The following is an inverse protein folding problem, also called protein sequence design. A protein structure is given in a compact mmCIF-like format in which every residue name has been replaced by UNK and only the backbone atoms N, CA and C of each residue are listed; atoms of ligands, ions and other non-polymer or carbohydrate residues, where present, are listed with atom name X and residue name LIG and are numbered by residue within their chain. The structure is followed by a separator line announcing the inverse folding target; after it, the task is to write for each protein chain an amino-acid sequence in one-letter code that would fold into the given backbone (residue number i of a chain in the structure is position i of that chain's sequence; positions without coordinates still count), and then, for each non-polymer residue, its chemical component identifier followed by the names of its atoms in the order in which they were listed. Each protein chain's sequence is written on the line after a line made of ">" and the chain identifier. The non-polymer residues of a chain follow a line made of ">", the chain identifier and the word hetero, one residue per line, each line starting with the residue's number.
data_IF_228413184396
#
_entry.id   IF_228413184396
#
_cell.length_a   1.000
_cell.length_b   1.000
_cell.length_c   1.000
_cell.angle_alpha   90.00
_cell.angle_beta   90.00
_cell.angle_gamma   90.00
#
_symmetry.space_group_name_H-M   'P 1'
#
loop_
_entity.id
_entity.type
_entity.pdbx_description
1 polymer ?
#
# COMPACT_ATOMS: atom_id res chain seq x y z
N UNK A 1 25.42 -34.30 54.78
CA UNK A 1 24.31 -34.75 53.09
C UNK A 1 23.45 -34.28 52.98
N UNK A 2 22.17 -34.39 53.72
CA UNK A 2 21.18 -33.71 54.07
C UNK A 2 21.28 -32.02 53.05
N UNK A 3 21.90 -31.10 53.62
CA UNK A 3 22.35 -29.94 53.40
C UNK A 3 23.16 -29.66 51.60
N UNK A 4 23.80 -30.63 51.69
CA UNK A 4 24.45 -29.97 50.26
C UNK A 4 23.49 -30.95 49.46
N UNK A 5 22.38 -32.23 49.49
CA UNK A 5 21.54 -32.48 48.86
C UNK A 5 20.48 -31.09 48.37
N UNK A 6 20.16 -30.64 49.98
CA UNK A 6 19.47 -29.63 49.25
C UNK A 6 20.07 -28.29 48.47
N UNK A 7 21.34 -27.86 48.97
CA UNK A 7 22.02 -26.83 47.81
C UNK A 7 22.09 -27.58 46.35
N UNK A 8 22.27 -28.63 46.03
CA UNK A 8 22.63 -29.37 44.42
C UNK A 8 20.76 -29.07 43.92
N UNK A 9 19.73 -29.94 44.98
CA UNK A 9 18.53 -29.66 44.24
C UNK A 9 18.19 -28.35 43.31
N UNK A 10 18.50 -27.10 44.61
CA UNK A 10 18.01 -25.39 44.54
C UNK A 10 18.85 -25.27 43.50
N UNK A 11 20.17 -25.28 43.33
CA UNK A 11 20.94 -25.28 41.94
C UNK A 11 20.53 -25.44 40.62
N UNK A 12 20.16 -26.82 40.91
CA UNK A 12 19.61 -27.64 39.57
C UNK A 12 17.99 -27.07 39.14
N UNK A 13 16.80 -26.62 40.22
CA UNK A 13 16.12 -25.54 40.09
C UNK A 13 16.16 -23.89 39.39
N UNK A 14 17.00 -23.43 39.63
CA UNK A 14 17.39 -22.16 39.58
C UNK A 14 17.73 -22.17 38.04
N UNK A 15 19.26 -23.52 37.54
CA UNK A 15 19.29 -23.70 36.27
C UNK A 15 17.78 -23.96 35.26
N UNK A 16 17.42 -24.82 35.33
CA UNK A 16 15.74 -25.33 34.75
C UNK A 16 15.03 -24.33 34.53
N UNK A 17 14.56 -23.18 36.24
CA UNK A 17 13.58 -21.85 35.46
C UNK A 17 14.37 -20.93 34.78
N UNK A 18 15.57 -20.68 34.45
CA UNK A 18 16.10 -20.04 34.12
C UNK A 18 16.18 -19.97 32.76
N UNK A 19 16.49 -21.71 32.24
CA UNK A 19 17.01 -22.14 31.29
C UNK A 19 15.22 -21.95 30.16
N UNK A 20 14.12 -22.36 30.88
CA UNK A 20 12.69 -22.52 30.53
C UNK A 20 12.05 -20.54 30.47
N UNK A 21 12.97 -19.28 31.17
CA UNK A 21 12.20 -18.54 30.97
C UNK A 21 12.97 -17.81 29.84
N UNK A 22 13.88 -18.06 29.46
CA UNK A 22 14.89 -17.66 28.18
C UNK A 22 14.28 -18.47 26.97
N UNK A 23 13.93 -19.62 27.24
CA UNK A 23 13.20 -20.08 25.79
C UNK A 23 12.25 -19.78 25.41
N UNK A 24 10.83 -19.11 26.48
CA UNK A 24 10.23 -18.49 26.11
C UNK A 24 10.52 -17.15 25.87
N UNK A 25 11.27 -16.57 25.99
CA UNK A 25 11.47 -15.16 25.31
C UNK A 25 12.10 -15.34 23.83
N UNK A 26 12.47 -15.92 23.63
CA UNK A 26 13.01 -16.02 22.19
C UNK A 26 11.63 -16.20 21.28
N UNK A 27 11.03 -16.99 21.54
CA UNK A 27 9.47 -17.61 21.00
C UNK A 27 9.04 -15.69 20.90
N UNK A 28 8.91 -15.42 22.09
CA UNK A 28 8.30 -13.81 22.06
C UNK A 28 8.55 -13.05 20.90
N UNK A 29 10.10 -13.00 20.54
CA UNK A 29 10.99 -12.18 19.43
C UNK A 29 10.91 -12.59 18.67
N UNK A 30 10.93 -13.84 18.60
CA UNK A 30 10.34 -14.03 16.49
C UNK A 30 9.57 -14.08 16.37
N UNK A 31 8.05 -13.94 17.23
CA UNK A 31 6.81 -14.37 16.95
C UNK A 31 6.49 -12.38 16.59
N UNK A 32 7.28 -11.41 17.18
CA UNK A 32 7.10 -9.86 16.97
C UNK A 32 7.87 -9.39 15.68
N UNK A 33 9.06 -9.99 15.27
CA UNK A 33 9.92 -10.09 14.25
C UNK A 33 8.45 -10.74 12.87
N UNK A 34 8.14 -11.20 12.80
CA UNK A 34 6.99 -12.24 12.21
C UNK A 34 5.91 -11.42 11.97
N UNK A 35 5.20 -11.06 12.96
CA UNK A 35 4.05 -10.07 12.77
C UNK A 35 3.70 -8.88 12.48
N UNK A 36 4.71 -8.36 12.23
CA UNK A 36 5.23 -6.82 11.56
C UNK A 36 4.76 -6.54 9.72
N UNK A 37 4.68 -8.04 9.94
CA UNK A 37 5.12 -8.25 7.69
C UNK A 37 3.67 -8.88 7.51
N UNK A 38 2.77 -9.18 8.43
CA UNK A 38 1.73 -10.15 7.56
C UNK A 38 0.43 -9.57 7.55
N UNK A 39 -0.02 -7.83 7.23
CA UNK A 39 -0.43 -6.54 6.19
C UNK A 39 0.40 -6.40 5.39
N UNK A 40 1.62 -6.57 4.81
CA UNK A 40 2.31 -6.31 3.88
C UNK A 40 1.77 -7.41 2.49
N UNK A 41 0.84 -6.47 1.91
CA UNK A 41 0.04 -7.24 0.63
C UNK A 41 0.58 -9.32 0.23
N UNK A 42 -0.60 -9.19 0.01
CA UNK A 42 -0.26 -10.69 -0.31
C UNK A 42 0.17 -10.78 -1.91
N UNK A 43 0.91 -11.26 -2.54
CA UNK A 43 1.22 -11.85 -3.82
C UNK A 43 -0.23 -12.19 -4.87
N UNK A 44 -0.68 -11.35 -5.68
CA UNK A 44 0.35 -10.47 -6.59
C UNK A 44 0.06 -9.21 -6.31
N UNK A 45 -0.46 -8.71 -5.24
CA UNK A 45 -0.88 -7.12 -4.41
C UNK A 45 0.84 -6.17 -4.80
N UNK A 46 0.24 -4.91 -5.05
CA UNK A 46 1.16 -4.17 -5.26
C UNK A 46 1.19 -3.11 -3.99
N UNK A 47 1.93 -2.78 -3.03
CA UNK A 47 1.78 -1.96 -1.79
C UNK A 47 1.72 -0.32 -2.25
N UNK A 48 0.68 0.64 -1.81
CA UNK A 48 0.25 1.47 -1.94
C UNK A 48 -0.27 2.63 -0.45
N UNK A 49 1.26 2.72 -0.26
CA UNK A 49 0.55 3.53 1.16
C UNK A 49 0.51 2.41 2.38
N UNK A 50 -0.52 2.54 3.08
CA UNK A 50 -0.89 1.81 4.14
C UNK A 50 -1.79 0.85 3.04
N UNK A 51 -2.05 0.75 1.81
CA UNK A 51 -2.97 -0.36 1.31
C UNK A 51 -2.30 -1.31 0.36
N UNK A 52 -2.92 -2.08 -0.25
CA UNK A 52 -2.65 -3.72 -1.21
C UNK A 52 -3.70 -3.20 -2.37
N UNK A 53 -2.89 -2.89 -3.71
CA UNK A 53 -3.32 -2.77 -4.63
C UNK A 53 -3.03 -4.14 -5.42
N UNK A 54 -4.55 -4.94 -6.03
CA UNK A 54 -4.36 -5.76 -7.09
C UNK A 54 -3.48 -5.50 -8.22
N UNK A 55 -3.13 -7.05 -8.62
CA UNK A 55 -1.93 -7.07 -10.13
C UNK A 55 -2.88 -5.77 -11.23
N UNK A 56 -4.51 -5.60 -11.35
CA UNK A 56 -4.93 -4.78 -12.17
C UNK A 56 -5.17 -3.27 -12.06
N UNK A 57 -4.19 -2.92 -10.68
CA UNK A 57 -4.50 -1.63 -10.28
C UNK A 57 -3.20 -0.94 -10.43
N UNK A 58 -3.00 0.07 -9.87
CA UNK A 58 -1.42 1.33 -10.07
C UNK A 58 -1.84 2.30 -8.41
N UNK A 59 -0.49 2.64 -7.89
CA UNK A 59 -0.60 3.42 -7.06
C UNK A 59 -0.42 4.53 -7.41
N UNK A 60 -1.64 5.53 -7.37
CA UNK A 60 -1.98 6.94 -7.50
C UNK A 60 -1.90 7.95 -6.21
N UNK A 61 -0.83 8.79 -6.52
CA UNK A 61 -0.57 10.07 -5.27
C UNK A 61 -0.47 9.21 -3.95
N UNK A 62 0.50 8.18 -4.15
CA UNK A 62 0.80 7.20 -3.18
C UNK A 62 0.34 6.72 -1.98
N UNK A 63 -1.32 6.87 -2.17
CA UNK A 63 -2.35 6.32 -1.44
C UNK A 63 -3.70 5.47 -1.37
N UNK A 64 -4.04 5.62 -2.82
CA UNK A 64 -4.81 5.07 -3.57
C UNK A 64 -4.73 4.27 -4.66
N UNK A 65 -5.23 2.99 -4.49
CA UNK A 65 -5.27 2.09 -6.01
C UNK A 65 -6.21 2.39 -6.68
N UNK A 66 -5.42 2.85 -7.55
CA UNK A 66 -6.48 3.06 -9.31
C UNK A 66 -6.36 1.72 -10.24
N UNK A 67 -7.58 1.40 -11.04
CA UNK A 67 -7.58 0.55 -11.91
C UNK A 67 -6.60 0.85 -13.05
N UNK A 68 -6.24 0.04 -13.96
CA UNK A 68 -4.77 0.67 -14.72
C UNK A 68 -5.82 0.91 -15.80
N UNK A 69 -6.85 0.57 -15.68
CA UNK A 69 -7.57 1.50 -17.18
C UNK A 69 -8.23 3.02 -16.86
N UNK A 70 -7.96 2.88 -15.88
CA UNK A 70 -8.50 4.71 -14.94
C UNK A 70 -7.57 5.70 -14.76
N UNK A 71 -6.20 5.38 -14.70
CA UNK A 71 -4.83 6.06 -14.53
C UNK A 71 -4.14 6.56 -15.31
N UNK A 72 -4.26 7.97 -14.68
CA UNK A 72 -3.86 9.49 -15.54
C UNK A 72 -3.07 10.05 -15.42
N UNK A 73 -1.65 9.34 -15.58
CA UNK A 73 -0.36 10.01 -14.77
C UNK A 73 -0.23 9.34 -13.30
N UNK A 74 -0.26 10.36 -12.92
CA UNK A 74 -0.43 10.45 -10.96
C UNK A 74 -1.78 10.45 -10.40
N UNK A 75 -2.61 10.55 -11.30
CA UNK A 75 -3.79 10.52 -10.80
C UNK A 75 -4.78 9.54 -11.17
N UNK A 76 -6.23 9.38 -10.37
CA UNK A 76 -7.33 8.55 -10.98
C UNK A 76 -8.69 9.10 -11.08
N UNK A 77 -8.88 8.44 -12.79
CA UNK A 77 -10.14 8.80 -12.87
C UNK A 77 -11.40 8.49 -12.51
N UNK A 78 -12.32 9.07 -11.79
CA UNK A 78 -13.36 8.47 -11.11
C UNK A 78 -14.68 8.78 -12.01
N UNK A 79 -15.49 7.93 -11.72
CA UNK A 79 -17.29 7.38 -12.61
C UNK A 79 -16.93 7.66 -13.94
N UNK A 80 -17.39 8.04 -14.49
CA UNK A 80 -17.60 8.73 -16.69
C UNK A 80 -16.39 9.60 -17.04
N UNK A 81 -15.13 10.27 -16.18
CA UNK A 81 -14.52 10.73 -16.24
C UNK A 81 -13.26 10.14 -17.50
N UNK A 82 -12.58 10.76 -18.35
CA UNK A 82 -11.55 10.56 -19.25
C UNK A 82 -10.28 11.02 -19.24
N UNK A 83 -9.15 10.18 -19.13
CA UNK A 83 -7.60 10.78 -18.88
C UNK A 83 -7.69 11.52 -20.07
N UNK A 84 -6.90 12.84 -20.37
CA UNK A 84 -6.56 13.91 -21.38
C UNK A 84 -4.88 13.88 -20.72
N UNK A 85 -4.40 13.40 -21.97
CA UNK A 85 -2.66 14.25 -21.90
C UNK A 85 -1.55 14.20 -20.72
N UNK A 86 -2.47 12.46 -20.02
CA UNK A 86 -1.39 12.13 -18.81
C UNK A 86 -1.72 13.04 -17.43
N UNK A 87 -2.09 14.36 -17.36
CA UNK A 87 -2.28 14.97 -16.52
C UNK A 87 -3.37 15.22 -15.72
N UNK A 88 -4.47 15.08 -16.09
CA UNK A 88 -5.73 15.48 -15.94
C UNK A 88 -7.11 14.54 -16.47
N UNK A 89 -7.80 14.30 -15.56
CA UNK A 89 -8.97 13.29 -15.53
C UNK A 89 -10.42 14.44 -16.32
N UNK A 90 -10.83 14.59 -17.05
CA UNK A 90 -11.40 15.10 -17.79
C UNK A 90 -13.13 14.69 -17.63
N UNK A 91 -13.93 15.51 -17.69
CA UNK A 91 -15.62 15.31 -18.53
C UNK A 91 -15.72 15.05 -19.32
N UNK A 92 -15.86 14.16 -19.86
CA UNK A 92 -16.43 13.61 -21.50
C UNK A 92 -16.82 14.83 -22.30
N UNK A 93 -17.83 15.08 -22.33
CA UNK A 93 -18.58 16.66 -22.22
C UNK A 93 -17.33 17.93 -22.51
N UNK A 94 -16.52 17.52 -21.66
CA UNK A 94 -15.13 18.86 -21.65
C UNK A 94 -14.10 18.86 -22.07
N UNK A 95 -14.16 17.32 -22.70
CA UNK A 95 -12.62 17.06 -23.70
C UNK A 95 -12.94 18.19 -25.14
N UNK A 96 -11.66 18.78 -25.37
CA UNK A 96 -11.58 19.66 -26.73
C UNK A 96 -10.37 19.45 -26.91
N UNK A 97 -10.45 19.10 -28.50
CA UNK A 97 -9.34 18.67 -29.42
C UNK A 97 -9.22 17.27 -29.83
N UNK A 98 -7.70 17.08 -29.81
CA UNK A 98 -7.76 15.43 -30.29
C UNK A 98 -7.35 15.39 -31.66
N UNK A 99 -6.68 14.28 -32.22
CA UNK A 99 -6.23 14.01 -33.76
C UNK A 99 -4.67 14.64 -33.94
N UNK A 100 -4.56 15.58 -34.74
CA UNK A 100 -4.13 16.33 -34.94
C UNK A 100 -3.30 17.42 -34.13
N UNK A 101 -4.32 17.84 -33.10
CA UNK A 101 -3.96 18.86 -31.62
C UNK A 101 -3.73 18.09 -30.87
N UNK A 102 -3.58 18.66 -29.54
CA UNK A 102 -3.26 18.25 -27.85
C UNK A 102 -4.79 18.47 -27.52
N UNK A 103 -5.20 17.15 -27.08
CA UNK A 103 -6.84 17.39 -26.26
C UNK A 103 -6.37 18.08 -24.64
N UNK A 104 -7.67 18.65 -24.54
CA UNK A 104 -7.62 19.65 -23.32
C UNK A 104 -8.67 19.45 -22.68
N UNK A 105 -9.00 19.96 -21.17
CA UNK A 105 -10.14 19.93 -20.86
C UNK A 105 -10.64 21.34 -20.61
N UNK A 106 -11.58 21.87 -21.33
CA UNK A 106 -12.38 22.84 -20.99
C UNK A 106 -12.98 23.21 -19.46
N UNK A 107 -12.81 24.29 -19.27
CA UNK A 107 -13.63 24.61 -17.50
C UNK A 107 -15.35 24.82 -18.17
N UNK A 108 -16.04 25.37 -17.16
CA UNK A 108 -17.25 25.76 -17.20
C UNK A 108 -17.73 26.83 -18.05
N UNK A 109 -16.65 27.89 -17.85
CA UNK A 109 -16.53 29.08 -18.91
C UNK A 109 -16.52 28.85 -20.01
N UNK A 110 -15.38 28.28 -20.39
CA UNK A 110 -15.00 27.81 -21.71
C UNK A 110 -15.34 27.06 -22.54
N UNK A 111 -15.62 27.94 -23.89
CA UNK A 111 -15.82 26.44 -25.19
C UNK A 111 -15.33 26.03 -26.04
N UNK A 112 -15.45 24.80 -26.93
CA UNK A 112 -14.65 24.09 -27.74
C UNK A 112 -14.71 24.48 -28.90
N UNK A 113 -13.79 25.87 -29.40
CA UNK A 113 -13.43 26.49 -30.59
C UNK A 113 -12.13 26.07 -31.29
N UNK A 114 -12.25 25.67 -32.60
CA UNK A 114 -11.53 25.01 -33.38
C UNK A 114 -10.24 23.80 -32.71
N UNK A 115 -10.79 23.29 -31.52
CA UNK A 115 -10.24 22.60 -30.64
C UNK A 115 -8.96 22.98 -30.06
N UNK A 116 -9.39 23.98 -29.13
CA UNK A 116 -8.96 25.41 -28.34
C UNK A 116 -10.21 25.45 -26.89
N UNK A 117 -9.91 25.43 -25.80
CA UNK A 117 -10.73 25.84 -25.24
C UNK A 117 -10.60 27.76 -25.36
N UNK A 118 -11.61 28.54 -25.23
CA UNK A 118 -11.65 29.92 -25.66
C UNK A 118 -12.66 30.53 -24.80
#
# INVERSE_FOLDING_TARGET
>A
MKKLLLTFILTFLIITVTEASNLNRNDHYLISLFQRQEESCLSPDIPCGEDCCTSTQVCSGHELCCDKSRACGDECCFGTEVCVGNSGCCDPGSVCGGGLHEANCCDASQKCVHGKCT
#
